data_IF_893442597812
#
_entry.id   IF_893442597812
#
_cell.length_a   1.000
_cell.length_b   1.000
_cell.length_c   1.000
_cell.angle_alpha   90.00
_cell.angle_beta   90.00
_cell.angle_gamma   90.00
#
_symmetry.space_group_name_H-M   'P 1'
#
loop_
_entity.id
_entity.type
_entity.pdbx_description
1 polymer ?
#
# COMPACT_ATOMS: atom_id res chain seq x y z
N UNK A 1 13.98 17.02 21.50
CA UNK A 1 15.14 17.35 20.88
C UNK A 1 16.55 17.33 21.28
N UNK A 2 16.81 18.12 22.01
CA UNK A 2 17.88 17.83 22.81
C UNK A 2 18.88 16.62 22.83
N UNK A 3 18.01 15.69 23.97
CA UNK A 3 18.70 14.59 23.69
C UNK A 3 18.64 13.99 22.09
N UNK A 4 17.97 13.92 21.70
CA UNK A 4 18.31 13.40 19.89
C UNK A 4 19.53 14.24 19.46
N UNK A 5 19.84 15.51 19.53
CA UNK A 5 21.25 16.22 19.00
C UNK A 5 22.61 15.75 19.59
N UNK A 6 22.12 15.59 21.35
CA UNK A 6 23.53 15.30 21.81
C UNK A 6 24.02 13.60 21.54
N UNK A 7 22.98 12.77 21.29
CA UNK A 7 23.22 11.73 20.82
C UNK A 7 23.88 11.63 19.01
N UNK A 8 23.78 12.37 18.53
CA UNK A 8 23.94 12.63 17.01
C UNK A 8 25.06 12.86 17.34
N UNK A 9 25.69 14.01 18.20
CA UNK A 9 27.09 14.75 18.60
C UNK A 9 28.07 13.52 19.14
N UNK A 10 27.58 12.89 19.97
CA UNK A 10 28.72 11.86 21.31
C UNK A 10 29.61 11.48 20.44
N UNK A 11 28.96 10.52 18.93
CA UNK A 11 29.52 9.41 18.50
C UNK A 11 29.51 8.45 19.26
N UNK A 12 28.40 8.14 19.85
CA UNK A 12 27.59 6.72 20.42
C UNK A 12 26.89 5.90 19.06
N UNK A 13 27.14 5.10 19.52
CA UNK A 13 25.89 4.27 18.77
C UNK A 13 24.41 4.54 18.94
N UNK A 14 24.30 4.84 17.33
CA UNK A 14 22.72 5.81 17.58
C UNK A 14 21.84 4.63 17.24
N UNK A 15 21.29 4.25 18.46
CA UNK A 15 19.78 3.30 18.15
C UNK A 15 18.77 4.28 19.35
N UNK A 16 17.86 3.44 19.26
CA UNK A 16 16.43 3.91 19.75
C UNK A 16 16.81 4.00 21.55
N UNK A 17 17.24 2.66 21.64
CA UNK A 17 17.66 1.91 23.15
C UNK A 17 18.20 2.98 23.57
N UNK A 18 19.45 3.30 23.20
CA UNK A 18 20.47 4.78 23.88
C UNK A 18 19.95 5.98 23.61
N UNK A 19 19.03 6.29 22.77
CA UNK A 19 17.86 7.29 23.36
C UNK A 19 17.56 7.21 24.52
N UNK A 20 16.89 6.39 24.47
CA UNK A 20 15.89 6.08 25.77
C UNK A 20 16.39 6.00 26.90
N UNK A 21 17.69 5.58 27.27
CA UNK A 21 18.51 5.40 28.23
C UNK A 21 18.96 6.71 28.49
N UNK A 22 18.92 7.72 27.55
CA UNK A 22 19.79 9.20 27.66
C UNK A 22 19.08 10.00 28.42
N UNK A 23 17.68 9.76 27.55
CA UNK A 23 15.93 10.36 28.11
C UNK A 23 15.43 9.82 29.62
N UNK A 24 16.20 8.71 30.18
CA UNK A 24 15.87 7.94 31.61
C UNK A 24 17.14 9.08 32.67
N UNK A 25 17.74 9.53 32.02
CA UNK A 25 18.94 10.51 32.71
C UNK A 25 18.49 11.67 32.50
N UNK A 26 17.80 12.40 31.79
CA UNK A 26 17.37 13.92 31.68
C UNK A 26 16.16 14.20 32.59
N UNK A 27 15.32 14.97 32.50
CA UNK A 27 14.90 16.24 33.23
C UNK A 27 13.62 14.94 33.30
N UNK A 28 12.49 15.54 34.03
CA UNK A 28 11.18 14.98 34.46
C UNK A 28 10.01 14.96 32.96
N UNK A 29 10.12 15.94 32.02
CA UNK A 29 9.74 15.53 30.94
C UNK A 29 10.18 14.14 30.09
N UNK A 30 11.14 13.79 29.71
CA UNK A 30 12.57 13.07 29.28
C UNK A 30 12.24 12.09 29.88
N UNK A 31 12.22 11.41 31.17
CA UNK A 31 11.86 10.78 31.99
C UNK A 31 10.86 9.89 31.55
N UNK A 32 9.71 10.99 31.86
CA UNK A 32 8.18 10.44 31.53
C UNK A 32 7.92 9.91 29.48
N UNK A 33 8.34 10.39 28.76
CA UNK A 33 8.41 9.86 27.54
C UNK A 33 9.93 8.32 27.28
N UNK A 34 10.58 8.80 27.82
CA UNK A 34 10.91 7.12 28.17
C UNK A 34 10.49 6.14 28.48
N UNK A 35 9.50 6.39 29.74
CA UNK A 35 9.12 4.98 30.18
C UNK A 35 7.59 5.22 29.22
N UNK A 36 6.89 5.98 28.74
CA UNK A 36 6.14 5.87 27.33
C UNK A 36 7.09 4.64 25.96
N UNK A 37 8.00 4.61 25.99
CA UNK A 37 9.01 4.26 24.78
C UNK A 37 9.28 2.73 25.24
N UNK A 38 9.69 2.79 26.59
CA UNK A 38 9.89 1.54 27.07
C UNK A 38 8.62 0.60 27.23
N UNK A 39 7.07 0.81 27.29
CA UNK A 39 6.13 0.17 27.47
C UNK A 39 6.19 -0.68 25.79
N UNK A 40 6.16 0.21 25.05
CA UNK A 40 6.50 -0.58 23.59
C UNK A 40 7.25 -1.95 23.46
N UNK A 41 8.69 -2.16 24.20
CA UNK A 41 9.58 -2.41 24.11
C UNK A 41 8.73 -4.22 24.91
N UNK A 42 7.13 -4.66 24.74
CA UNK A 42 6.89 -5.61 25.24
C UNK A 42 6.24 -6.34 24.10
N UNK A 43 5.88 -5.00 22.87
CA UNK A 43 5.25 -5.55 22.02
C UNK A 43 6.70 -6.02 20.96
N UNK A 44 5.80 -7.10 19.90
CA UNK A 44 6.63 -7.30 19.08
C UNK A 44 7.14 -6.29 17.44
N UNK A 45 6.03 -5.79 17.46
CA UNK A 45 6.24 -4.47 16.35
C UNK A 45 7.14 -3.55 16.94
N UNK A 46 6.68 -2.90 18.19
CA UNK A 46 7.73 -2.26 19.02
C UNK A 46 9.00 -2.30 18.72
N UNK A 47 9.28 -3.52 19.66
CA UNK A 47 10.91 -4.16 19.20
C UNK A 47 11.84 -4.17 18.02
N UNK A 48 10.81 -3.73 17.13
CA UNK A 48 11.32 -3.27 15.69
C UNK A 48 11.64 -1.88 15.53
N UNK A 49 11.63 -1.48 16.12
CA UNK A 49 11.88 0.36 16.26
C UNK A 49 12.40 0.35 17.70
N UNK A 50 12.40 -0.02 18.82
CA UNK A 50 12.73 0.16 20.05
C UNK A 50 14.23 -1.04 20.12
N UNK A 51 15.01 -1.45 19.81
CA UNK A 51 15.95 -2.25 19.84
C UNK A 51 17.07 -2.01 19.83
N UNK A 52 18.02 -2.85 20.84
CA UNK A 52 18.79 -2.46 20.71
C UNK A 52 20.31 -2.85 19.88
N UNK A 53 19.87 -3.17 18.83
CA UNK A 53 20.61 -3.35 17.70
C UNK A 53 19.64 -3.76 16.57
N UNK A 54 20.26 -2.56 15.45
CA UNK A 54 19.18 -3.19 14.47
C UNK A 54 20.20 -4.33 13.78
N UNK A 55 19.50 -5.27 13.69
CA UNK A 55 19.75 -6.91 13.06
C UNK A 55 19.60 -6.94 11.58
N UNK A 56 19.60 -5.44 11.11
CA UNK A 56 19.51 -5.23 9.39
C UNK A 56 19.48 -4.51 9.39
N UNK A 57 20.05 -3.86 8.24
CA UNK A 57 19.88 -2.48 7.36
C UNK A 57 19.46 -2.49 6.18
N UNK A 58 17.93 -1.72 6.05
CA UNK A 58 17.30 -1.47 5.48
C UNK A 58 18.08 -0.31 4.55
N UNK A 59 18.35 -1.27 3.28
CA UNK A 59 19.57 -1.20 2.11
C UNK A 59 18.67 -0.83 1.01
N UNK A 60 18.39 0.35 0.18
CA UNK A 60 17.71 0.02 -1.32
C UNK A 60 19.14 0.22 -2.25
N UNK A 61 19.51 -0.78 -3.10
CA UNK A 61 19.85 -0.68 -3.84
C UNK A 61 19.92 -0.45 -5.76
N UNK A 62 20.48 -1.29 -6.15
CA UNK A 62 19.70 -1.75 -7.57
C UNK A 62 18.83 -2.82 -7.67
N UNK A 63 17.66 -2.67 -8.36
CA UNK A 63 16.66 -3.73 -8.42
C UNK A 63 15.34 -3.67 -7.36
N UNK A 64 14.45 -4.72 -6.89
CA UNK A 64 13.27 -3.79 -6.29
C UNK A 64 13.84 -4.59 -4.75
N UNK A 65 13.27 -3.25 -4.25
CA UNK A 65 12.97 -3.47 -2.57
C UNK A 65 11.39 -3.52 -2.20
N UNK A 66 11.40 -4.81 -1.58
CA UNK A 66 9.80 -4.70 -1.30
C UNK A 66 10.18 -4.54 0.69
N UNK A 67 9.04 -3.48 0.83
CA UNK A 67 8.78 -3.65 2.44
C UNK A 67 7.28 -4.19 2.60
N UNK A 68 7.34 -5.29 3.35
CA UNK A 68 6.26 -6.18 3.98
C UNK A 68 6.26 -5.66 5.16
N UNK A 69 4.80 -5.75 5.89
CA UNK A 69 4.26 -5.15 7.21
C UNK A 69 3.22 -6.52 7.49
N UNK A 70 3.72 -7.19 7.66
CA UNK A 70 2.26 -8.40 7.89
C UNK A 70 1.44 -8.34 9.68
N UNK A 71 -0.04 -7.86 9.44
CA UNK A 71 -0.93 -7.53 10.62
C UNK A 71 -0.38 -6.32 11.19
N UNK A 72 -0.04 -5.11 10.19
CA UNK A 72 -0.03 -3.88 10.72
C UNK A 72 -1.33 -3.33 11.18
N UNK A 73 -1.63 -3.18 12.28
CA UNK A 73 -3.02 -1.95 13.06
C UNK A 73 -2.74 -1.09 12.91
N UNK A 74 -3.47 -0.44 11.80
CA UNK A 74 -3.51 1.26 11.09
C UNK A 74 -4.96 1.26 11.88
N UNK A 75 -5.14 2.91 12.47
CA UNK A 75 -6.11 3.27 12.83
C UNK A 75 -6.85 3.52 12.52
N UNK A 76 -8.64 3.24 12.21
CA UNK A 76 -9.35 4.03 11.13
C UNK A 76 -9.26 5.33 10.40
N UNK A 77 -9.31 5.62 9.47
CA UNK A 77 -9.97 6.80 8.88
C UNK A 77 -10.93 7.74 9.89
N UNK A 78 -10.04 9.08 10.15
CA UNK A 78 -11.19 10.02 11.05
C UNK A 78 -10.80 9.56 12.67
N UNK A 79 -10.46 8.80 12.95
CA UNK A 79 -10.04 8.46 14.57
C UNK A 79 -8.95 9.01 14.79
N UNK A 80 -9.37 10.15 16.10
CA UNK A 80 -8.40 11.10 16.91
C UNK A 80 -7.45 9.89 17.32
N UNK A 81 -5.98 10.66 17.21
CA UNK A 81 -4.61 10.18 18.25
C UNK A 81 -5.14 9.75 19.03
N UNK A 82 -5.83 10.14 19.92
CA UNK A 82 -5.79 10.10 21.66
C UNK A 82 -6.85 9.02 22.07
N UNK A 83 -7.54 8.17 20.76
CA UNK A 83 -8.19 7.13 20.61
C UNK A 83 -8.12 6.17 19.86
N UNK A 84 -6.46 5.70 19.60
CA UNK A 84 -6.07 4.67 18.94
C UNK A 84 -5.36 3.81 20.32
N UNK A 85 -5.64 2.89 19.91
CA UNK A 85 -5.15 1.63 20.94
C UNK A 85 -3.32 1.94 20.67
N UNK A 86 -2.87 1.19 22.08
CA UNK A 86 -1.35 0.91 21.63
C UNK A 86 -1.06 0.17 20.34
N UNK A 87 -1.35 -1.09 19.73
CA UNK A 87 -1.21 -1.17 18.79
C UNK A 87 -1.23 -0.72 17.36
N UNK A 88 -2.59 -0.04 17.50
CA UNK A 88 -2.23 1.13 15.95
C UNK A 88 -1.44 2.21 16.10
N UNK A 89 -1.05 2.56 17.40
CA UNK A 89 0.00 4.00 17.40
C UNK A 89 1.16 3.13 17.15
N UNK A 90 1.54 2.09 17.66
CA UNK A 90 2.93 1.18 17.48
C UNK A 90 2.85 1.34 15.32
N UNK A 91 1.53 0.33 14.84
CA UNK A 91 1.59 0.28 13.57
C UNK A 91 1.61 1.69 12.87
N UNK A 92 0.68 2.90 13.28
CA UNK A 92 1.19 4.15 12.68
C UNK A 92 2.51 4.67 12.58
N UNK A 93 3.19 4.27 13.77
CA UNK A 93 4.76 4.44 14.04
C UNK A 93 5.63 4.04 13.15
N UNK A 94 5.80 2.41 12.76
CA UNK A 94 5.70 2.05 11.47
C UNK A 94 6.45 2.26 10.29
N UNK A 95 4.38 2.68 9.61
CA UNK A 95 4.19 3.41 8.84
C UNK A 95 5.06 4.45 8.40
N UNK A 96 5.49 5.25 9.95
CA UNK A 96 5.50 6.91 9.48
C UNK A 96 7.07 6.72 9.22
N UNK A 97 7.55 5.48 9.80
CA UNK A 97 9.22 5.12 9.24
C UNK A 97 9.36 4.78 8.64
N UNK A 98 8.66 3.67 7.41
CA UNK A 98 8.94 3.58 6.57
C UNK A 98 8.88 4.37 5.36
N UNK A 99 8.02 5.25 5.58
CA UNK A 99 7.77 6.46 4.53
C UNK A 99 8.93 7.62 4.46
N UNK A 100 8.96 7.58 5.88
CA UNK A 100 10.50 8.54 6.15
C UNK A 100 11.73 7.64 5.78
N UNK A 101 11.59 6.60 5.84
CA UNK A 101 13.34 5.86 5.49
C UNK A 101 13.27 6.13 3.44
N UNK A 102 12.16 5.75 2.74
CA UNK A 102 11.96 5.76 1.53
C UNK A 102 12.07 7.03 0.88
N UNK A 103 11.68 8.47 1.74
CA UNK A 103 11.86 9.64 1.10
C UNK A 103 13.48 10.22 1.31
N UNK A 104 14.36 9.42 2.55
CA UNK A 104 15.34 9.63 3.40
C UNK A 104 16.43 8.97 1.83
N UNK A 105 15.99 7.86 1.50
CA UNK A 105 16.90 6.97 0.65
C UNK A 105 17.06 7.90 -0.71
N UNK A 106 15.81 8.62 -1.04
CA UNK A 106 14.99 8.70 -2.59
C UNK A 106 15.93 10.12 -2.83
N UNK A 107 16.37 10.94 -1.65
CA UNK A 107 16.81 12.13 -1.07
C UNK A 107 19.08 11.99 -1.50
N UNK A 108 19.38 11.04 -0.77
CA UNK A 108 20.42 10.43 -1.10
C UNK A 108 21.26 10.45 -2.59
N UNK A 109 22.69 11.05 -2.58
CA UNK A 109 22.84 11.68 -3.66
C UNK A 109 23.59 10.41 -4.82
N UNK A 110 23.83 9.17 -4.18
CA UNK A 110 23.87 8.28 -5.12
C UNK A 110 22.51 7.71 -5.66
N UNK A 111 21.12 7.45 -5.25
CA UNK A 111 19.97 7.36 -5.34
C UNK A 111 19.37 8.61 -6.38
N UNK A 112 19.65 10.22 -5.92
CA UNK A 112 19.06 11.21 -7.15
C UNK A 112 19.96 10.43 -8.33
N UNK A 113 20.98 10.10 -8.99
CA UNK A 113 21.15 9.72 -10.15
C UNK A 113 20.59 8.71 -11.15
N UNK A 114 19.96 7.82 -9.59
CA UNK A 114 18.44 6.92 -10.69
C UNK A 114 17.34 7.12 -10.88
N UNK A 115 16.64 6.60 -11.61
CA UNK A 115 15.21 6.79 -11.45
C UNK A 115 14.58 5.58 -10.81
N UNK A 116 13.77 6.31 -10.21
CA UNK A 116 13.20 4.93 -9.16
C UNK A 116 11.78 4.75 -9.71
N UNK A 117 11.23 4.03 -8.86
CA UNK A 117 9.75 3.40 -9.16
C UNK A 117 9.06 3.15 -7.83
N UNK A 118 8.39 3.88 -7.11
CA UNK A 118 7.73 3.46 -5.90
C UNK A 118 6.64 2.94 -6.44
N UNK A 119 5.93 2.11 -5.71
CA UNK A 119 4.66 1.50 -6.15
C UNK A 119 3.79 1.50 -4.34
N UNK A 120 2.74 1.76 -4.01
CA UNK A 120 1.66 1.76 -2.96
C UNK A 120 0.76 0.77 -3.30
N UNK A 121 0.34 -0.28 -3.06
CA UNK A 121 -0.41 -0.15 -3.01
C UNK A 121 -1.38 -0.10 -1.86
N UNK A 122 -3.17 -0.18 -2.17
CA UNK A 122 -4.41 0.01 -1.29
C UNK A 122 -3.65 1.48 -0.88
N UNK A 123 -3.21 2.42 -1.47
CA UNK A 123 -3.04 3.73 -1.25
C UNK A 123 -4.09 4.08 0.13
N UNK A 124 -5.29 4.42 0.05
CA UNK A 124 -6.50 4.60 1.25
C UNK A 124 -5.81 4.11 2.74
N UNK A 125 -5.39 2.78 2.79
CA UNK A 125 -4.60 3.08 4.10
C UNK A 125 -3.94 3.78 4.41
N UNK A 126 -3.23 4.21 3.56
CA UNK A 126 -2.20 5.37 4.24
C UNK A 126 -2.56 7.08 4.52
N UNK A 127 -3.58 7.05 2.89
CA UNK A 127 -4.91 8.44 2.99
C UNK A 127 -5.80 8.47 4.16
N UNK A 128 -5.87 7.65 4.83
CA UNK A 128 -6.86 7.03 6.49
C UNK A 128 -6.02 8.08 7.37
N UNK A 129 -5.14 8.42 7.34
CA UNK A 129 -4.70 9.32 8.47
C UNK A 129 -3.94 10.41 7.43
N UNK A 130 -3.08 11.51 8.75
CA UNK A 130 -2.74 12.68 7.78
C UNK A 130 -1.39 12.77 7.57
N UNK A 131 -0.57 11.68 7.89
CA UNK A 131 1.03 11.68 7.69
C UNK A 131 1.28 10.61 6.80
N UNK A 132 0.35 9.72 6.67
CA UNK A 132 0.63 9.05 5.18
C UNK A 132 -0.07 10.05 4.15
N UNK A 133 -0.93 11.09 3.98
CA UNK A 133 -1.13 11.63 3.38
C UNK A 133 -0.34 13.00 2.75
N UNK A 134 0.42 13.40 3.86
CA UNK A 134 1.09 14.40 3.62
C UNK A 134 2.56 13.47 3.10
N UNK A 135 3.17 12.50 3.14
CA UNK A 135 3.66 11.62 3.01
C UNK A 135 3.66 11.36 1.10
N UNK A 136 2.13 11.23 0.53
CA UNK A 136 2.16 10.86 -1.08
C UNK A 136 2.42 12.78 -1.37
N UNK A 137 1.32 13.44 -0.97
CA UNK A 137 1.83 14.72 -1.37
C UNK A 137 3.32 15.38 -1.56
N UNK A 138 3.77 15.00 -0.65
CA UNK A 138 5.96 15.36 -0.74
C UNK A 138 6.36 14.39 -1.85
N UNK A 139 5.96 13.07 -2.10
CA UNK A 139 6.54 12.26 -2.72
C UNK A 139 5.96 12.56 -4.08
N UNK A 140 4.65 13.22 -4.01
CA UNK A 140 4.22 13.75 -5.68
C UNK A 140 4.51 14.73 -6.31
N UNK A 141 4.73 15.74 -5.26
CA UNK A 141 5.19 16.71 -5.60
C UNK A 141 7.22 16.81 -5.75
N UNK A 142 7.66 16.08 -5.03
CA UNK A 142 9.11 16.44 -5.55
C UNK A 142 9.66 15.08 -6.29
N UNK A 143 8.58 14.23 -6.89
CA UNK A 143 8.87 13.24 -7.48
C UNK A 143 10.38 13.31 -8.72
N UNK A 144 9.68 14.28 -9.23
CA UNK A 144 10.53 14.98 -10.57
C UNK A 144 11.91 15.46 -10.04
N UNK A 145 12.17 16.02 -9.05
CA UNK A 145 13.40 16.79 -8.79
C UNK A 145 14.05 15.58 -8.28
N UNK A 146 13.63 14.28 -7.68
CA UNK A 146 13.88 13.06 -6.72
C UNK A 146 14.61 11.93 -8.09
N UNK A 147 13.85 12.25 -9.20
CA UNK A 147 14.21 10.90 -9.69
C UNK A 147 13.19 9.60 -9.74
N UNK A 148 12.01 9.95 -9.03
CA UNK A 148 10.58 9.07 -8.71
C UNK A 148 9.78 8.98 -9.42
N UNK A 149 9.38 8.01 -9.84
CA UNK A 149 7.86 7.91 -10.31
C UNK A 149 6.86 7.22 -9.66
N UNK A 150 5.96 7.93 -8.96
CA UNK A 150 5.07 7.26 -7.93
C UNK A 150 3.83 6.42 -8.73
N UNK A 151 3.77 5.25 -8.11
CA UNK A 151 2.37 4.80 -8.64
C UNK A 151 1.58 4.44 -7.33
N UNK A 152 0.33 4.60 -7.39
CA UNK A 152 -1.35 4.24 -6.38
C UNK A 152 -1.62 3.57 -7.07
N UNK A 153 -2.39 2.67 -6.25
CA UNK A 153 -3.57 1.75 -6.82
C UNK A 153 -4.44 2.01 -5.12
N UNK A 154 -5.66 1.76 -5.35
CA UNK A 154 -6.67 2.38 -4.19
C UNK A 154 -7.83 1.27 -4.86
N UNK A 155 -8.82 1.05 -3.77
CA UNK A 155 -9.91 0.27 -4.01
C UNK A 155 -11.01 1.42 -3.63
N UNK A 156 -10.84 2.76 -2.86
CA UNK A 156 -11.43 3.46 -2.99
C UNK A 156 -11.08 4.84 -3.51
N UNK A 157 -11.62 5.42 -4.92
CA UNK A 157 -11.30 6.43 -5.77
C UNK A 157 -11.40 7.58 -4.88
N UNK A 158 -12.78 7.29 -4.20
CA UNK A 158 -12.41 9.06 -2.90
C UNK A 158 -11.24 9.33 -2.51
N UNK A 159 -10.44 8.34 -1.73
CA UNK A 159 -9.48 8.54 -1.03
C UNK A 159 -8.06 9.29 -1.62
N UNK A 160 -8.13 9.41 -3.26
CA UNK A 160 -7.56 10.38 -3.89
C UNK A 160 -7.93 11.29 -4.39
N UNK A 161 -9.00 11.34 -5.02
CA UNK A 161 -9.71 11.98 -5.63
C UNK A 161 -10.13 13.65 -4.67
N UNK A 162 -10.36 13.42 -3.48
CA UNK A 162 -10.40 14.67 -2.58
C UNK A 162 -9.47 15.08 -2.18
N UNK A 163 -7.98 14.73 -2.99
CA UNK A 163 -6.55 15.34 -2.78
C UNK A 163 -6.12 16.48 -3.76
N UNK A 164 -6.50 17.79 -3.93
CA UNK A 164 -5.74 18.40 -4.76
C UNK A 164 -4.68 18.13 -5.54
N UNK A 165 -3.73 17.98 -4.03
CA UNK A 165 -1.91 18.12 -4.19
C UNK A 165 -1.57 16.66 -5.18
N UNK A 166 -2.63 16.02 -4.86
CA UNK A 166 -2.52 14.61 -5.59
C UNK A 166 -2.63 14.16 -6.93
N UNK A 167 -3.68 14.76 -7.24
CA UNK A 167 -4.51 15.04 -8.49
C UNK A 167 -3.98 16.14 -9.49
N UNK A 168 -3.49 17.28 -8.75
CA UNK A 168 -2.21 17.87 -10.07
C UNK A 168 -1.14 17.34 -10.54
N UNK A 169 -0.64 15.93 -9.97
CA UNK A 169 0.59 15.52 -9.97
C UNK A 169 0.23 14.32 -11.26
N UNK A 170 -1.13 13.46 -10.98
CA UNK A 170 -1.02 12.29 -11.66
C UNK A 170 -1.57 12.85 -13.28
N UNK A 171 -0.47 11.96 -14.01
CA UNK A 171 -0.47 11.50 -15.01
C UNK A 171 -0.81 11.14 -16.02
N UNK A 172 -1.28 9.53 -15.13
CA UNK A 172 -2.00 8.61 -16.63
C UNK A 172 -2.83 8.14 -15.20
N UNK A 173 -3.98 7.71 -15.24
CA UNK A 173 -5.35 7.09 -14.52
C UNK A 173 -5.82 5.97 -15.35
N UNK A 174 -5.98 4.81 -14.57
CA UNK A 174 -6.54 3.68 -14.56
C UNK A 174 -7.67 3.57 -13.82
N UNK A 175 -8.85 3.53 -14.44
CA UNK A 175 -10.52 3.09 -13.71
C UNK A 175 -11.05 2.17 -13.78
N UNK A 176 -11.01 0.89 -13.49
CA UNK A 176 -11.68 -0.33 -13.41
C UNK A 176 -13.49 -0.01 -12.87
N UNK A 177 -14.38 -0.99 -13.13
CA UNK A 177 -15.95 -0.83 -12.73
C UNK A 177 -15.95 -0.05 -11.42
N UNK A 178 -16.82 0.68 -11.24
CA UNK A 178 -17.20 0.87 -9.89
C UNK A 178 -18.60 1.10 -9.34
N UNK A 179 -18.90 0.36 -8.18
CA UNK A 179 -20.24 -0.30 -8.12
C UNK A 179 -21.42 0.98 -7.24
N UNK A 180 -20.86 2.07 -7.07
CA UNK A 180 -21.22 3.16 -5.76
C UNK A 180 -21.52 4.44 -6.60
N UNK A 181 -22.60 5.26 -6.79
CA UNK A 181 -22.68 6.26 -7.16
C UNK A 181 -21.14 7.28 -6.90
N UNK A 182 -20.86 7.44 -5.80
CA UNK A 182 -19.83 8.15 -4.94
C UNK A 182 -18.30 7.92 -5.65
N UNK A 183 -17.86 6.75 -5.61
CA UNK A 183 -16.94 5.66 -6.08
C UNK A 183 -17.05 6.39 -7.92
N UNK A 184 -18.09 6.06 -8.44
CA UNK A 184 -18.14 6.96 -9.86
C UNK A 184 -17.92 8.04 -9.81
N UNK A 185 -18.70 8.95 -8.92
CA UNK A 185 -17.95 10.57 -9.18
C UNK A 185 -16.75 10.74 -8.89
N UNK A 186 -16.13 10.05 -8.11
CA UNK A 186 -14.82 10.26 -7.46
C UNK A 186 -14.18 9.76 -8.54
N UNK A 187 -14.29 8.66 -9.27
CA UNK A 187 -13.44 8.29 -10.29
C UNK A 187 -13.52 8.77 -12.12
N UNK A 188 -14.95 9.67 -11.94
CA UNK A 188 -14.74 10.85 -12.89
C UNK A 188 -14.04 11.58 -12.72
N UNK A 189 -13.53 12.10 -11.52
CA UNK A 189 -12.88 13.20 -11.20
C UNK A 189 -11.39 13.03 -11.76
N UNK A 190 -11.13 11.92 -11.25
CA UNK A 190 -9.66 11.13 -10.99
C UNK A 190 -9.55 10.59 -13.00
N UNK A 191 -10.33 11.24 -13.67
CA UNK A 191 -10.77 10.83 -14.90
C UNK A 191 -10.75 12.58 -16.17
N UNK A 192 -10.64 13.20 -14.74
CA UNK A 192 -10.90 14.16 -15.55
C UNK A 192 -12.00 14.92 -15.83
N UNK A 193 -13.17 14.16 -15.46
CA UNK A 193 -14.58 13.88 -16.48
C UNK A 193 -15.24 14.99 -15.60
N UNK A 194 -16.50 15.50 -16.00
CA UNK A 194 -17.96 15.96 -14.78
C UNK A 194 -18.56 14.60 -14.62
N UNK A 195 -18.54 14.65 -13.26
CA UNK A 195 -20.00 13.56 -12.81
C UNK A 195 -20.95 13.94 -13.89
N UNK A 196 -21.74 12.73 -13.98
CA UNK A 196 -22.72 12.69 -14.82
C UNK A 196 -23.69 11.33 -15.02
N UNK A 197 -24.84 11.68 -15.59
CA UNK A 197 -25.28 9.71 -15.19
C UNK A 197 -24.65 8.88 -16.36
N UNK A 198 -24.47 9.85 -17.67
CA UNK A 198 -23.72 8.55 -18.46
C UNK A 198 -22.24 8.32 -18.09
N UNK A 199 -21.80 9.42 -17.11
CA UNK A 199 -20.12 8.77 -17.17
C UNK A 199 -20.26 7.56 -15.82
N UNK A 200 -21.17 7.46 -15.44
CA UNK A 200 -21.35 6.89 -14.05
C UNK A 200 -21.95 5.59 -15.25
N UNK A 201 -22.88 5.27 -15.79
CA UNK A 201 -23.15 4.38 -16.44
C UNK A 201 -21.53 3.80 -17.19
N UNK A 202 -21.12 4.46 -17.63
CA UNK A 202 -19.68 4.39 -18.48
C UNK A 202 -18.89 3.52 -17.58
N UNK A 203 -18.55 4.57 -16.53
CA UNK A 203 -17.88 3.51 -15.08
C UNK A 203 -17.97 2.57 -14.98
N UNK A 204 -19.43 2.49 -14.37
CA UNK A 204 -20.26 0.96 -13.86
C UNK A 204 -20.08 -0.42 -15.22
N UNK A 205 -20.07 0.23 -16.25
CA UNK A 205 -20.32 -0.88 -17.57
C UNK A 205 -18.55 -1.25 -18.18
N UNK A 206 -17.59 -0.61 -17.65
CA UNK A 206 -16.52 -0.38 -18.21
C UNK A 206 -15.85 -2.02 -18.54
N UNK A 207 -15.46 -2.66 -17.19
CA UNK A 207 -15.57 -4.17 -16.95
C UNK A 207 -16.63 -5.14 -17.26
N UNK A 208 -17.53 -5.03 -17.69
CA UNK A 208 -18.41 -5.53 -18.54
C UNK A 208 -18.82 -5.89 -19.50
N UNK A 209 -18.66 -7.30 -20.47
CA UNK A 209 -18.89 -7.51 -21.52
C UNK A 209 -20.29 -7.42 -22.14
N UNK A 210 -20.39 -6.63 -22.60
CA UNK A 210 -22.09 -5.88 -23.59
C UNK A 210 -22.48 -6.96 -23.89
N UNK A 211 -21.80 -8.08 -24.20
CA UNK A 211 -23.07 -9.19 -25.51
C UNK A 211 -23.53 -10.82 -24.27
N UNK A 212 -22.07 -10.73 -23.33
CA UNK A 212 -22.54 -12.23 -22.42
C UNK A 212 -22.83 -11.46 -21.08
N UNK A 213 -22.41 -10.38 -20.71
CA UNK A 213 -22.79 -9.65 -19.39
C UNK A 213 -21.81 -9.78 -18.66
N UNK A 214 -20.97 -10.70 -18.93
CA UNK A 214 -19.87 -11.43 -17.91
C UNK A 214 -18.83 -10.32 -17.58
N UNK A 215 -17.99 -10.67 -16.43
CA UNK A 215 -16.92 -9.67 -15.94
C UNK A 215 -15.89 -9.81 -17.02
N UNK A 216 -15.37 -8.73 -18.32
CA UNK A 216 -14.56 -8.35 -18.94
C UNK A 216 -13.12 -8.09 -18.14
N UNK A 217 -12.48 -9.16 -17.60
CA UNK A 217 -11.18 -8.69 -17.31
C UNK A 217 -10.10 -7.76 -17.57
N UNK A 218 -9.44 -6.91 -17.30
CA UNK A 218 -8.34 -6.15 -17.67
C UNK A 218 -9.00 -5.12 -18.50
N UNK A 219 -10.41 -4.76 -18.74
CA UNK A 219 -10.99 -3.62 -19.24
C UNK A 219 -11.24 -2.54 -18.25
N UNK A 220 -10.32 -1.34 -18.46
CA UNK A 220 -11.00 -0.35 -17.82
C UNK A 220 -10.52 1.08 -18.50
N UNK A 221 -11.31 2.29 -18.08
CA UNK A 221 -11.07 3.53 -18.42
C UNK A 221 -9.41 3.82 -18.50
N UNK A 222 -8.99 4.60 -19.30
CA UNK A 222 -7.66 5.13 -19.04
C UNK A 222 -7.82 6.86 -20.02
N UNK A 223 -6.93 7.71 -18.82
CA UNK A 223 -6.63 8.94 -19.10
C UNK A 223 -5.44 9.05 -19.25
N UNK A 224 -4.35 9.48 -20.46
CA UNK A 224 -3.26 9.74 -21.03
C UNK A 224 -2.83 10.90 -20.03
N UNK A 225 -1.72 11.33 -20.37
CA UNK A 225 -0.56 12.58 -20.15
C UNK A 225 -1.05 13.42 -20.60
N UNK A 226 -1.93 13.16 -22.00
CA UNK A 226 -2.50 14.26 -22.43
C UNK A 226 -3.73 14.82 -22.53
N UNK A 227 -4.69 13.87 -21.17
CA UNK A 227 -5.75 13.83 -20.79
C UNK A 227 -7.04 13.58 -21.61
N UNK A 228 -6.48 12.55 -22.57
CA UNK A 228 -7.16 11.92 -23.24
C UNK A 228 -8.07 10.61 -22.26
N UNK A 229 -9.32 10.27 -22.40
CA UNK A 229 -9.59 9.14 -22.42
C UNK A 229 -10.02 8.30 -23.12
N UNK A 230 -9.62 6.66 -22.85
CA UNK A 230 -10.25 5.61 -23.52
C UNK A 230 -10.43 4.78 -23.26
N UNK A 231 -11.35 3.62 -23.44
CA UNK A 231 -11.31 2.41 -23.01
C UNK A 231 -10.19 1.63 -23.20
N UNK A 232 -9.33 0.75 -22.28
CA UNK A 232 -8.09 0.02 -22.77
C UNK A 232 -8.19 -1.48 -22.16
N UNK A 233 -7.99 -2.40 -22.79
CA UNK A 233 -7.45 -3.94 -22.39
C UNK A 233 -6.12 -3.79 -21.86
N UNK A 234 -6.04 -4.02 -20.46
CA UNK A 234 -4.33 -4.55 -20.29
C UNK A 234 -3.94 -5.73 -20.03
N UNK A 235 -3.24 -6.25 -20.93
CA UNK A 235 -3.10 -8.09 -20.97
C UNK A 235 -1.91 -8.53 -20.33
N UNK A 236 -2.40 -9.57 -19.60
CA UNK A 236 -1.20 -10.34 -19.19
C UNK A 236 -0.58 -11.35 -20.24
N UNK A 237 0.57 -10.38 -19.88
CA UNK A 237 1.88 -10.78 -20.97
C UNK A 237 2.36 -12.21 -20.79
N UNK A 238 2.19 -13.22 -20.24
CA UNK A 238 2.29 -14.95 -20.15
C UNK A 238 1.60 -15.59 -19.38
N UNK A 239 1.40 -17.37 -19.00
CA UNK A 239 0.83 -17.72 -18.55
C UNK A 239 1.57 -17.92 -16.83
N UNK A 240 2.47 -17.59 -17.06
CA UNK A 240 3.53 -17.60 -15.31
C UNK A 240 2.71 -15.88 -14.69
N UNK A 241 2.77 -15.19 -15.21
CA UNK A 241 2.28 -14.04 -14.67
C UNK A 241 0.65 -14.10 -14.84
N UNK A 242 0.28 -14.94 -15.54
CA UNK A 242 -1.76 -14.78 -14.76
C UNK A 242 -1.93 -15.93 -14.03
N UNK A 243 -0.58 -17.23 -13.70
CA UNK A 243 -0.79 -17.74 -12.23
C UNK A 243 -0.16 -17.12 -11.48
N UNK A 244 0.42 -16.11 -11.16
CA UNK A 244 1.38 -15.47 -10.33
C UNK A 244 0.37 -14.18 -9.64
N UNK A 245 -0.69 -14.29 -10.81
CA UNK A 245 -1.67 -12.68 -9.93
C UNK A 245 -3.24 -13.38 -9.58
N UNK A 246 -3.38 -14.88 -10.13
CA UNK A 246 -4.84 -15.43 -9.34
C UNK A 246 -4.47 -15.75 -8.03
N UNK A 247 -5.46 -15.11 -7.63
CA UNK A 247 -5.79 -14.87 -5.80
C UNK A 247 -6.70 -16.17 -5.56
N UNK A 248 -7.55 -16.49 -6.59
CA UNK A 248 -8.66 -17.36 -6.47
C UNK A 248 -8.24 -18.91 -5.61
N UNK A 249 -8.92 -18.98 -4.70
CA UNK A 249 -8.90 -19.74 -3.81
C UNK A 249 -9.55 -21.34 -4.47
N UNK A 250 -8.21 -22.11 -4.06
CA UNK A 250 -8.46 -23.62 -4.78
C UNK A 250 -9.77 -23.65 -4.36
N UNK A 251 -11.00 -24.30 -5.75
CA UNK A 251 -12.16 -25.15 -5.56
C UNK A 251 -11.97 -26.17 -4.34
N UNK A 252 -12.44 -26.28 -3.74
CA UNK A 252 -12.86 -26.97 -2.76
C UNK A 252 -13.08 -28.55 -3.67
N UNK A 253 -12.94 -28.78 -4.20
CA UNK A 253 -13.00 -30.66 -4.57
C UNK A 253 -13.94 -31.03 -4.09
N UNK A 254 -15.44 -30.97 -4.18
CA UNK A 254 -16.31 -31.75 -3.41
C UNK A 254 -15.67 -33.34 -3.11
N UNK A 255 -15.78 -34.00 -2.30
CA UNK A 255 -15.05 -35.14 -2.20
C UNK A 255 -16.25 -35.87 -2.58
N UNK A 256 -17.31 -35.83 -2.76
CA UNK A 256 -18.78 -36.50 -3.32
C UNK A 256 -18.30 -36.50 -5.07
N UNK A 257 -17.25 -36.10 -5.83
CA UNK A 257 -17.04 -36.12 -7.11
C UNK A 257 -15.72 -37.31 -7.43
N UNK A 258 -15.20 -37.27 -6.13
CA UNK A 258 -13.97 -38.15 -6.27
C UNK A 258 -14.56 -39.82 -5.57
N UNK A 259 -15.65 -39.74 -4.94
CA UNK A 259 -16.40 -41.08 -4.79
C UNK A 259 -16.98 -41.49 -5.76
N UNK A 260 -17.61 -40.64 -6.57
CA UNK A 260 -18.10 -41.50 -7.76
C UNK A 260 -17.40 -41.73 -9.14
N UNK A 261 -15.72 -41.04 -9.20
CA UNK A 261 -14.94 -41.53 -9.95
C UNK A 261 -14.28 -43.27 -9.86
N UNK A 262 -14.32 -43.23 -8.07
CA UNK A 262 -13.46 -44.31 -7.50
C UNK A 262 -14.81 -45.57 -8.02
N UNK A 263 -16.11 -45.40 -7.97
CA UNK A 263 -16.89 -45.85 -8.05
C UNK A 263 -17.30 -46.64 -9.59
N UNK A 264 -17.59 -45.34 -10.04
CA UNK A 264 -17.31 -46.03 -12.00
C UNK A 264 -16.14 -46.77 -12.02
N UNK A 265 -14.79 -47.23 -11.18
CA UNK A 265 -13.56 -48.12 -12.03
C UNK A 265 -13.74 -49.60 -11.23
N UNK A 266 -14.82 -49.93 -10.97
CA UNK A 266 -15.08 -51.15 -10.36
C UNK A 266 -15.85 -52.05 -10.65
N UNK A 267 -17.13 -51.72 -11.81
CA UNK A 267 -17.94 -52.20 -12.47
C UNK A 267 -17.69 -52.84 -14.10
N UNK A 268 -16.20 -52.75 -14.21
CA UNK A 268 -16.00 -53.48 -16.07
C UNK A 268 -15.10 -54.57 -15.43
N UNK A 269 -15.19 -55.53 -15.16
CA UNK A 269 -14.12 -56.73 -14.88
C UNK A 269 -15.01 -57.96 -14.28
N UNK A 270 -16.23 -58.32 -15.26
CA UNK A 270 -16.50 -59.49 -14.78
C UNK A 270 -17.71 -60.27 -15.76
N UNK A 271 -17.26 -60.19 -17.13
CA UNK A 271 -17.89 -61.01 -18.28
C UNK A 271 -17.23 -61.30 -19.14
N UNK A 272 -16.44 -62.42 -19.88
CA UNK A 272 -16.05 -63.29 -20.51
C UNK A 272 -15.31 -64.62 -19.93
N UNK A 273 -16.30 -65.51 -20.10
CA UNK A 273 -16.49 -67.33 -19.28
C UNK A 273 -17.09 -67.29 -20.77
#
# INVERSE_FOLDING_TARGET
MEHIAALLDSGDERSSHRLIERMEAGEDIAQRVARELRAYEGDAIGRMIIGQRAEGTLAAGEGITLIQFPKLDLPPAGTAPAEWTTTQRVGAAVARGALAWIMNVAKTQAMRAMRKLVVIPEAHLLTANQDGATFLDQIARLGRALGVSLVIDSQDPSSIAERDGIMEQIVTTFVFSQSTEKQQDAAARLLGLEPSPDVRAMIDTVSVDPTSGDVWHGHCLMRDARRRVATVQIAIPNDRVRQALDTTPPRKENRHDLDTAARGRHGRDDTAA
#
